data_IF_000531314119
#
_entry.id   IF_000531314119
#
_cell.length_a   1.000
_cell.length_b   1.000
_cell.length_c   1.000
_cell.angle_alpha   90.00
_cell.angle_beta   90.00
_cell.angle_gamma   90.00
#
_symmetry.space_group_name_H-M   'P 1'
#
loop_
_entity.id
_entity.type
_entity.pdbx_description
1 polymer ?
#
# COMPACT_ATOMS: atom_id res chain seq x y z
N UNK A 1 -81.59 -2.80 45.69
CA UNK A 1 -79.65 -2.69 45.14
C UNK A 1 -79.49 -2.97 44.04
N UNK A 2 -79.26 -2.23 43.06
CA UNK A 2 -78.51 -2.35 42.18
C UNK A 2 -77.02 -2.26 41.82
N UNK A 3 -76.20 -3.24 41.34
CA UNK A 3 -74.93 -2.73 41.81
C UNK A 3 -74.59 -3.01 40.45
N UNK A 4 -74.14 -2.15 40.04
CA UNK A 4 -73.44 -1.68 38.33
C UNK A 4 -72.09 -1.89 38.72
N UNK A 5 -71.89 -3.17 37.82
CA UNK A 5 -70.07 -3.28 37.66
C UNK A 5 -69.21 -2.72 36.12
N UNK A 6 -68.74 -2.06 36.25
CA UNK A 6 -67.89 -1.65 35.47
C UNK A 6 -66.73 -2.17 34.63
N UNK A 7 -67.15 -2.53 32.95
CA UNK A 7 -65.64 -3.25 32.85
C UNK A 7 -64.47 -2.14 32.51
N UNK A 8 -63.32 -2.68 33.32
CA UNK A 8 -61.85 -2.42 33.49
C UNK A 8 -61.26 -2.26 31.74
N UNK A 9 -61.41 -1.84 30.89
CA UNK A 9 -60.57 -2.17 29.50
C UNK A 9 -59.08 -1.87 29.56
N UNK A 10 -58.26 -2.97 29.49
CA UNK A 10 -56.85 -2.93 29.85
C UNK A 10 -56.74 -2.30 28.43
N UNK A 11 -55.91 -1.32 28.39
CA UNK A 11 -55.41 -1.19 27.13
C UNK A 11 -53.61 -1.24 26.78
N UNK A 12 -53.39 -2.85 26.51
CA UNK A 12 -52.39 -3.12 26.73
C UNK A 12 -51.48 -2.17 25.46
N UNK A 13 -50.68 -1.20 25.71
CA UNK A 13 -49.57 -0.78 24.97
C UNK A 13 -48.17 -1.55 24.73
N UNK A 14 -48.23 -2.16 23.35
CA UNK A 14 -47.06 -2.41 22.68
C UNK A 14 -46.15 -2.01 22.57
N UNK A 15 -45.56 -1.87 23.31
CA UNK A 15 -43.91 -1.24 23.28
C UNK A 15 -43.13 -2.09 21.91
N UNK A 16 -42.55 -1.44 20.86
CA UNK A 16 -41.83 -2.03 19.82
C UNK A 16 -40.66 -1.56 20.42
N UNK A 17 -39.65 -2.62 21.55
CA UNK A 17 -38.40 -2.10 21.31
C UNK A 17 -38.04 -2.47 20.03
N UNK A 18 -37.64 -1.35 19.38
CA UNK A 18 -36.47 -1.09 18.44
C UNK A 18 -35.01 -1.71 18.66
N UNK A 19 -34.54 -2.81 18.87
CA UNK A 19 -33.50 -3.03 19.12
C UNK A 19 -32.31 -1.99 18.38
N UNK A 20 -31.73 -1.04 19.13
CA UNK A 20 -30.55 -0.53 18.87
C UNK A 20 -29.38 -1.80 18.76
N UNK A 21 -29.15 -2.55 17.63
CA UNK A 21 -28.07 -3.13 16.93
C UNK A 21 -27.05 -1.82 17.32
N UNK A 22 -25.97 -2.30 18.23
CA UNK A 22 -24.19 -1.58 18.85
C UNK A 22 -23.84 -2.03 17.19
N UNK A 23 -23.35 -1.14 16.66
CA UNK A 23 -22.76 -0.46 15.62
C UNK A 23 -21.51 -1.85 15.18
N UNK A 24 -21.10 -2.79 14.30
CA UNK A 24 -20.12 -2.91 14.33
C UNK A 24 -18.87 -2.44 13.60
N UNK A 25 -17.57 -2.17 15.03
CA UNK A 25 -16.59 -1.62 14.63
C UNK A 25 -15.80 -2.05 14.10
N UNK A 26 -14.72 -1.96 13.00
CA UNK A 26 -13.78 -2.74 11.57
C UNK A 26 -12.33 -2.01 12.46
N UNK A 27 -11.29 -2.84 12.82
CA UNK A 27 -10.16 -2.30 13.35
C UNK A 27 -9.29 -2.03 11.55
N UNK A 28 -8.96 -0.81 11.47
CA UNK A 28 -7.95 -1.01 9.98
C UNK A 28 -6.41 -0.48 10.54
N UNK A 29 -5.75 -0.48 10.59
CA UNK A 29 -4.00 -0.24 10.61
C UNK A 29 -3.06 -0.20 9.09
N UNK A 30 -2.33 0.95 9.71
CA UNK A 30 -1.43 0.57 8.52
C UNK A 30 0.02 0.93 9.36
N UNK A 31 0.85 1.41 8.51
CA UNK A 31 2.11 1.94 9.18
C UNK A 31 2.84 3.32 9.08
N UNK A 32 2.00 4.35 8.01
CA UNK A 32 1.85 5.48 8.05
C UNK A 32 1.71 6.56 8.66
N UNK A 33 2.02 7.47 9.00
CA UNK A 33 1.17 8.62 9.97
C UNK A 33 0.37 9.37 9.56
N UNK A 34 0.01 9.46 10.61
CA UNK A 34 -1.96 9.74 10.96
C UNK A 34 -1.70 11.16 11.06
N UNK A 35 -2.74 12.06 10.53
CA UNK A 35 -2.71 13.21 10.57
C UNK A 35 -1.68 14.12 10.04
N UNK A 36 -1.13 13.53 9.68
CA UNK A 36 -0.05 14.77 8.69
C UNK A 36 0.14 15.30 7.33
N UNK A 37 -0.98 14.56 6.92
CA UNK A 37 -1.39 14.83 5.73
C UNK A 37 -0.53 13.98 4.43
N UNK A 38 -0.60 12.78 5.37
CA UNK A 38 0.20 11.51 4.35
C UNK A 38 -1.34 10.83 3.69
N UNK A 39 -1.28 10.60 2.19
CA UNK A 39 -2.45 10.51 1.23
C UNK A 39 -3.01 9.18 1.44
N UNK A 40 -2.29 8.35 1.82
CA UNK A 40 -3.05 6.99 2.57
C UNK A 40 -3.39 6.97 4.07
N UNK A 41 -2.70 7.53 4.88
CA UNK A 41 -3.58 7.88 5.46
C UNK A 41 -5.12 8.25 5.80
N UNK A 42 -5.19 9.96 4.49
CA UNK A 42 -6.24 10.12 4.77
C UNK A 42 -7.20 9.24 3.55
N UNK A 43 -6.85 8.63 2.75
CA UNK A 43 -7.57 7.30 1.87
C UNK A 43 -8.24 6.10 2.71
N UNK A 44 -7.46 5.96 3.61
CA UNK A 44 -8.27 5.17 5.01
C UNK A 44 -9.02 6.14 5.56
N UNK A 45 -9.15 7.15 5.94
CA UNK A 45 -9.80 8.15 6.62
C UNK A 45 -11.16 8.50 6.16
N UNK A 46 -10.86 8.27 4.85
CA UNK A 46 -12.03 8.96 3.84
C UNK A 46 -13.02 7.67 3.90
N UNK A 47 -12.02 6.24 3.59
CA UNK A 47 -12.82 5.13 3.76
C UNK A 47 -13.83 5.14 5.10
N UNK A 48 -13.37 5.16 6.06
CA UNK A 48 -14.21 5.04 7.00
C UNK A 48 -15.23 6.29 7.47
N UNK A 49 -14.78 7.51 7.00
CA UNK A 49 -16.06 8.16 6.91
C UNK A 49 -17.22 7.79 6.33
N UNK A 50 -16.96 7.36 5.08
CA UNK A 50 -17.74 6.89 3.99
C UNK A 50 -18.67 5.58 4.56
N UNK A 51 -18.17 4.95 5.10
CA UNK A 51 -18.71 3.93 5.80
C UNK A 51 -19.61 4.35 6.95
N UNK A 52 -19.60 5.18 8.05
CA UNK A 52 -20.17 5.88 8.76
C UNK A 52 -21.42 6.61 8.58
N UNK A 53 -21.10 7.36 7.21
CA UNK A 53 -21.92 8.06 6.47
C UNK A 53 -23.39 7.38 6.08
N UNK A 54 -22.55 5.95 5.74
CA UNK A 54 -23.73 5.32 4.88
C UNK A 54 -25.13 4.60 6.29
N UNK A 55 -24.53 4.85 7.39
CA UNK A 55 -25.39 4.37 8.61
C UNK A 55 -25.82 2.93 8.83
N UNK A 56 -25.14 1.93 7.74
CA UNK A 56 -25.46 0.58 7.58
C UNK A 56 -24.84 -0.71 8.96
N UNK A 57 -25.01 0.29 10.09
CA UNK A 57 -24.56 -0.59 11.53
C UNK A 57 -23.33 -1.03 11.94
N UNK A 58 -22.10 -0.10 10.55
CA UNK A 58 -20.61 -0.12 10.38
C UNK A 58 -19.59 0.63 10.93
N UNK A 59 -18.94 0.71 11.45
CA UNK A 59 -17.81 1.78 11.81
C UNK A 59 -16.22 1.51 11.35
N UNK A 60 -15.47 2.21 11.12
CA UNK A 60 -14.06 1.97 11.07
C UNK A 60 -13.07 2.59 11.64
N UNK A 61 -12.40 2.34 12.65
CA UNK A 61 -11.17 2.95 13.46
C UNK A 61 -9.97 2.50 13.01
N UNK A 62 -9.94 4.25 12.37
CA UNK A 62 -8.20 3.40 11.90
C UNK A 62 -7.06 3.81 13.10
N UNK A 63 -5.85 3.13 12.79
CA UNK A 63 -4.96 2.77 14.11
C UNK A 63 -3.92 3.06 13.10
N UNK A 64 -3.32 4.39 12.19
CA UNK A 64 -2.24 4.83 12.20
C UNK A 64 -0.78 4.47 12.60
N UNK A 65 0.41 4.61 11.94
CA UNK A 65 1.87 4.80 12.51
C UNK A 65 1.91 2.94 13.49
N UNK A 66 1.57 2.26 12.95
CA UNK A 66 2.16 0.90 13.50
C UNK A 66 1.87 0.91 14.78
N UNK A 67 0.26 1.87 15.38
CA UNK A 67 -0.30 1.72 16.68
C UNK A 67 -0.65 0.31 16.85
N UNK A 68 -1.61 -0.76 16.25
CA UNK A 68 -1.69 -1.66 16.07
C UNK A 68 -1.29 -2.69 15.99
N UNK A 69 -0.61 -2.65 14.48
CA UNK A 69 0.20 -4.17 14.23
C UNK A 69 1.69 -3.45 13.55
N UNK A 70 2.67 -4.03 14.10
CA UNK A 70 3.97 -3.89 13.13
C UNK A 70 3.90 -4.12 11.45
N UNK A 71 4.52 -2.96 10.49
CA UNK A 71 4.02 -3.15 9.10
C UNK A 71 4.41 -4.77 8.50
N UNK A 72 5.37 -5.60 8.70
CA UNK A 72 5.55 -6.56 8.44
C UNK A 72 4.52 -8.13 9.12
N UNK A 73 3.90 -7.45 10.38
CA UNK A 73 2.72 -7.83 10.94
C UNK A 73 1.78 -8.27 10.30
N UNK A 74 0.92 -6.72 9.60
CA UNK A 74 -0.51 -6.51 8.92
C UNK A 74 -1.01 -7.42 8.30
N UNK A 75 -0.27 -8.55 7.41
CA UNK A 75 -0.94 -9.56 6.36
C UNK A 75 -1.21 -10.05 7.39
N UNK A 76 -0.09 -10.88 8.22
CA UNK A 76 -0.47 -12.29 8.90
C UNK A 76 -1.90 -11.89 10.19
N UNK A 77 -1.84 -10.59 10.72
CA UNK A 77 -2.76 -10.11 11.65
C UNK A 77 -4.00 -10.54 10.59
N UNK A 78 -4.76 -9.70 9.74
CA UNK A 78 -5.75 -9.40 8.78
C UNK A 78 -6.12 -10.96 8.36
N UNK A 79 -5.01 -11.54 7.71
CA UNK A 79 -5.91 -13.23 7.42
C UNK A 79 -6.19 -14.09 8.74
N UNK A 80 -5.59 -13.87 9.48
CA UNK A 80 -6.10 -14.59 10.91
C UNK A 80 -7.27 -13.95 11.62
N UNK A 81 -7.86 -13.08 11.27
CA UNK A 81 -9.11 -12.50 11.46
C UNK A 81 -8.65 -11.79 12.83
N UNK A 82 -7.00 -11.40 13.16
CA UNK A 82 -7.06 -10.13 14.58
C UNK A 82 -7.28 -8.89 14.29
N UNK A 83 -7.11 -8.53 12.63
CA UNK A 83 -6.82 -7.11 11.80
C UNK A 83 -8.32 -7.22 10.90
N UNK A 84 -9.07 -6.28 11.00
CA UNK A 84 -10.23 -6.39 9.85
C UNK A 84 -9.97 -5.97 8.52
N UNK A 85 -8.93 -4.55 8.65
CA UNK A 85 -9.26 -3.92 7.47
C UNK A 85 -6.74 -3.47 7.62
N UNK A 86 -6.85 -3.47 6.52
CA UNK A 86 -5.08 -2.40 6.26
C UNK A 86 -4.88 -2.49 4.82
N UNK A 87 -4.52 -0.96 5.06
CA UNK A 87 -3.62 -0.66 3.73
C UNK A 87 -2.13 -1.25 4.21
N UNK A 88 -1.56 -1.82 3.66
CA UNK A 88 -0.60 -2.21 3.00
C UNK A 88 0.33 -2.38 1.82
N UNK A 89 1.80 -1.73 1.75
CA UNK A 89 2.55 -2.18 0.66
C UNK A 89 2.67 -3.63 0.56
N UNK A 90 2.28 -4.50 -0.66
CA UNK A 90 1.46 -6.03 -0.71
C UNK A 90 2.86 -6.76 -0.41
N UNK A 91 3.92 -6.21 -1.06
CA UNK A 91 5.44 -6.52 -0.97
C UNK A 91 5.74 -7.50 -0.39
N UNK A 92 5.12 -6.48 1.10
CA UNK A 92 5.70 -6.86 2.45
C UNK A 92 5.09 -8.57 2.71
N UNK A 93 4.52 -8.63 2.28
CA UNK A 93 3.77 -10.36 2.22
C UNK A 93 4.36 -11.27 1.13
N UNK A 94 4.99 -10.77 0.03
CA UNK A 94 6.07 -11.62 -0.54
C UNK A 94 6.56 -13.05 -0.14
N UNK A 95 7.28 -12.86 1.65
CA UNK A 95 7.59 -14.17 2.02
C UNK A 95 6.42 -15.29 2.16
N UNK A 96 5.21 -14.89 1.82
CA UNK A 96 4.34 -16.12 2.35
C UNK A 96 3.65 -15.99 0.92
N UNK A 97 3.78 -15.22 -0.10
CA UNK A 97 2.80 -15.54 -1.52
C UNK A 97 3.73 -14.61 -2.25
N UNK A 98 4.98 -15.40 -2.65
CA UNK A 98 6.16 -14.97 -3.60
C UNK A 98 5.47 -14.10 -4.63
N UNK A 99 4.29 -14.25 -5.28
CA UNK A 99 3.71 -13.50 -6.43
C UNK A 99 3.45 -12.27 -6.36
N UNK A 100 3.25 -11.84 -4.94
CA UNK A 100 3.13 -10.35 -4.62
C UNK A 100 4.32 -9.99 -4.60
N UNK A 101 5.77 -10.26 -5.06
CA UNK A 101 6.97 -9.56 -5.65
C UNK A 101 7.15 -9.17 -6.84
N UNK A 102 5.64 -9.26 -7.77
CA UNK A 102 5.73 -8.72 -8.90
C UNK A 102 4.63 -7.36 -9.08
N UNK A 103 4.51 -6.70 -7.85
CA UNK A 103 3.64 -6.05 -7.64
C UNK A 103 4.46 -4.60 -6.94
N UNK A 104 5.93 -5.02 -7.36
CA UNK A 104 6.73 -4.16 -7.02
C UNK A 104 8.72 -4.87 -7.89
N UNK A 105 8.09 -4.83 -8.82
CA UNK A 105 9.26 -5.24 -10.14
C UNK A 105 9.49 -4.19 -10.85
N UNK A 106 11.15 -4.36 -10.70
CA UNK A 106 11.72 -3.21 -11.33
C UNK A 106 11.30 -2.76 -12.78
N UNK A 107 10.85 -1.83 -12.83
CA UNK A 107 10.56 -0.84 -14.19
C UNK A 107 8.97 -1.52 -14.97
N UNK A 108 8.47 -2.43 -14.09
CA UNK A 108 7.29 -3.17 -14.76
C UNK A 108 6.41 -2.32 -14.87
N UNK A 109 5.53 -1.49 -14.01
CA UNK A 109 4.87 -0.38 -14.14
C UNK A 109 5.75 0.57 -14.52
N UNK A 110 5.05 1.68 -15.58
CA UNK A 110 5.99 2.76 -16.31
C UNK A 110 5.99 4.31 -15.81
N UNK A 111 4.79 4.05 -15.59
CA UNK A 111 3.84 5.18 -14.96
C UNK A 111 2.70 5.37 -14.53
N UNK A 112 2.33 6.42 -13.48
CA UNK A 112 0.78 6.53 -12.89
C UNK A 112 -0.34 6.23 -14.23
N UNK A 113 -0.55 6.20 -15.39
CA UNK A 113 -1.60 5.72 -16.35
C UNK A 113 -1.50 4.50 -16.65
N UNK A 114 -0.04 3.93 -16.85
CA UNK A 114 -0.09 2.73 -16.85
C UNK A 114 -0.33 1.55 -15.44
N UNK A 115 -0.34 2.15 -14.08
CA UNK A 115 -0.56 1.86 -13.16
C UNK A 115 -2.17 1.44 -12.87
N UNK A 116 -2.68 2.92 -13.62
CA UNK A 116 -4.63 2.61 -13.49
C UNK A 116 -4.84 1.72 -14.93
N UNK A 117 -4.15 1.62 -15.47
CA UNK A 117 -4.84 0.66 -16.67
C UNK A 117 -4.76 -0.84 -15.93
N UNK A 118 -3.28 -1.09 -15.45
CA UNK A 118 -2.99 -2.36 -14.77
C UNK A 118 -4.08 -2.66 -13.63
N UNK A 119 -5.47 -1.81 -13.12
CA UNK A 119 -6.31 -2.23 -12.07
C UNK A 119 -7.16 -2.93 -13.01
N UNK A 120 -7.36 -2.96 -13.90
CA UNK A 120 -8.46 -3.89 -14.63
C UNK A 120 -7.77 -4.85 -15.56
N UNK A 121 -7.10 -5.39 -15.57
CA UNK A 121 -5.53 -6.44 -16.61
C UNK A 121 -5.90 -7.79 -15.67
N UNK A 122 -5.28 -8.25 -16.60
CA UNK A 122 -5.28 -10.07 -16.41
C UNK A 122 -3.84 -10.76 -15.36
N UNK A 123 -3.02 -9.32 -15.23
CA UNK A 123 -2.14 -9.44 -14.65
C UNK A 123 -2.96 -9.38 -12.58
N UNK A 124 -3.52 -7.98 -13.12
CA UNK A 124 -4.20 -7.44 -11.56
C UNK A 124 -5.30 -8.54 -11.41
N UNK A 125 -5.80 -9.27 -12.07
CA UNK A 125 -6.68 -10.56 -11.49
C UNK A 125 -6.05 -11.40 -10.87
N UNK A 126 -5.07 -11.96 -11.66
CA UNK A 126 -4.25 -13.23 -10.87
C UNK A 126 -3.85 -12.45 -9.44
N UNK A 127 -3.46 -11.33 -9.50
CA UNK A 127 -2.43 -10.81 -8.15
C UNK A 127 -3.70 -10.97 -7.30
N UNK A 128 -4.98 -10.27 -7.59
CA UNK A 128 -6.42 -10.46 -6.50
C UNK A 128 -6.73 -11.70 -6.17
N UNK A 129 -6.63 -12.61 -6.87
CA UNK A 129 -6.95 -14.13 -6.63
C UNK A 129 -5.99 -14.40 -5.94
N UNK A 130 -4.99 -14.70 -6.33
CA UNK A 130 -3.83 -14.80 -4.90
C UNK A 130 -3.98 -14.27 -3.65
N UNK A 131 -4.69 -13.15 -3.49
CA UNK A 131 -4.88 -12.18 -2.54
C UNK A 131 -5.95 -12.94 -1.32
N UNK A 132 -6.92 -13.30 -2.44
CA UNK A 132 -8.41 -13.94 -1.99
C UNK A 132 -8.01 -14.99 -1.27
N UNK A 133 -7.40 -15.99 -2.10
CA UNK A 133 -6.81 -17.31 -2.00
C UNK A 133 -6.14 -17.38 -0.82
N UNK A 134 -5.44 -15.80 -0.20
CA UNK A 134 -4.57 -15.96 0.69
C UNK A 134 -5.18 -15.76 1.55
N UNK A 135 -6.45 -15.45 2.20
CA UNK A 135 -7.41 -14.82 2.98
C UNK A 135 -7.87 -13.62 3.05
N UNK A 136 -7.48 -12.57 2.14
CA UNK A 136 -7.78 -11.43 2.53
C UNK A 136 -8.85 -11.05 1.12
N UNK A 137 -9.54 -9.71 0.98
CA UNK A 137 -10.27 -9.10 -0.35
C UNK A 137 -9.82 -7.58 -0.71
N UNK A 138 -9.38 -7.08 -1.66
CA UNK A 138 -9.42 -5.98 -2.07
C UNK A 138 -10.23 -5.04 -2.18
N UNK A 139 -10.67 -3.79 -1.52
CA UNK A 139 -11.20 -2.89 -1.58
C UNK A 139 -11.28 -1.78 -2.50
N UNK A 140 -9.35 -1.29 -2.10
CA UNK A 140 -9.60 0.08 -3.16
C UNK A 140 -8.00 -0.37 -3.61
N UNK A 141 -7.71 0.03 -4.78
CA UNK A 141 -6.65 -0.30 -5.66
C UNK A 141 -5.59 0.80 -5.22
N UNK A 142 -4.43 0.69 -5.08
CA UNK A 142 -3.39 2.33 -5.38
C UNK A 142 -2.23 2.00 -5.76
N UNK A 143 -1.54 3.06 -6.26
CA UNK A 143 -0.28 2.60 -6.72
C UNK A 143 0.72 4.09 -6.94
N UNK A 144 1.71 3.49 -5.76
CA UNK A 144 2.79 5.05 -6.00
C UNK A 144 4.09 4.53 -6.88
N UNK A 145 4.42 5.93 -7.10
CA UNK A 145 5.93 6.08 -7.61
C UNK A 145 6.83 6.33 -6.54
N UNK A 146 7.90 5.82 -6.70
CA UNK A 146 9.10 6.40 -6.00
C UNK A 146 10.80 6.43 -6.97
N UNK A 147 11.17 6.31 -5.89
CA UNK A 147 12.76 6.94 -6.24
C UNK A 147 13.66 6.11 -5.12
N UNK A 148 14.88 6.84 -5.45
CA UNK A 148 16.35 6.46 -4.83
C UNK A 148 16.91 7.79 -4.42
N UNK A 149 17.43 7.66 -2.82
CA UNK A 149 17.69 8.33 -2.12
C UNK A 149 18.94 8.16 -1.27
N UNK A 150 20.44 9.07 -1.16
CA UNK A 150 21.42 8.95 -0.63
C UNK A 150 22.37 9.70 0.21
N UNK A 151 22.89 9.61 0.89
CA UNK A 151 23.83 10.59 1.98
C UNK A 151 25.23 10.60 1.36
N UNK A 152 25.46 10.28 0.10
CA UNK A 152 26.57 10.06 -0.03
C UNK A 152 26.83 10.45 -1.77
N UNK A 153 25.95 9.97 -2.51
CA UNK A 153 25.68 10.51 -3.76
C UNK A 153 24.47 9.98 -4.53
N UNK A 154 24.05 11.03 -5.77
CA UNK A 154 22.98 10.30 -6.20
C UNK A 154 23.34 8.99 -7.13
N UNK A 155 21.82 8.34 -7.32
CA UNK A 155 21.86 6.59 -7.65
C UNK A 155 21.19 6.96 -8.87
N UNK A 156 21.81 7.29 -10.09
CA UNK A 156 21.72 6.93 -11.60
C UNK A 156 21.50 5.78 -12.21
N UNK A 157 22.69 5.45 -12.00
CA UNK A 157 23.22 3.73 -12.57
C UNK A 157 23.51 2.75 -11.89
N UNK A 158 23.80 2.02 -12.06
CA UNK A 158 23.71 0.52 -11.35
C UNK A 158 25.04 1.05 -10.77
N UNK A 159 26.01 1.21 -11.30
CA UNK A 159 27.46 1.74 -11.04
C UNK A 159 27.82 2.43 -9.37
N UNK A 160 26.59 3.34 -9.19
CA UNK A 160 26.92 4.56 -8.35
C UNK A 160 25.73 3.85 -7.06
N UNK A 161 25.85 2.64 -6.93
CA UNK A 161 25.30 1.53 -5.52
C UNK A 161 26.04 0.87 -5.24
N UNK A 162 27.04 0.47 -5.96
CA UNK A 162 28.41 0.31 -5.45
C UNK A 162 29.50 -0.09 -4.30
N UNK A 163 28.97 -0.82 -3.21
CA UNK A 163 29.57 -0.70 -1.86
C UNK A 163 28.54 -0.07 -0.96
N UNK A 164 27.56 0.60 -1.24
CA UNK A 164 26.57 0.98 -0.55
C UNK A 164 25.79 0.12 0.63
N UNK A 165 25.15 0.68 1.50
CA UNK A 165 24.58 -0.13 2.45
C UNK A 165 22.70 0.19 2.26
N UNK A 166 22.00 -0.59 1.07
CA UNK A 166 21.28 0.09 1.05
C UNK A 166 19.75 -0.64 1.05
N UNK A 167 18.89 0.20 1.79
CA UNK A 167 17.28 -0.43 1.90
C UNK A 167 17.04 -0.55 0.65
N UNK A 168 16.44 -1.80 0.70
CA UNK A 168 15.23 -2.33 -0.49
C UNK A 168 14.18 -2.26 -0.03
N UNK A 169 13.34 -2.84 -0.82
CA UNK A 169 11.33 -2.28 -0.55
C UNK A 169 11.07 -4.30 -0.39
N UNK A 170 11.77 -5.12 -1.09
CA UNK A 170 11.57 -6.22 -1.43
C UNK A 170 12.65 -6.85 -2.02
N UNK A 171 11.88 -8.31 -2.65
CA UNK A 171 13.22 -9.21 -3.67
C UNK A 171 13.31 -8.73 -4.38
N UNK A 172 12.23 -8.43 -5.45
CA UNK A 172 12.82 -8.00 -6.73
C UNK A 172 14.27 -7.01 -7.04
N UNK A 173 13.70 -5.86 -5.81
CA UNK A 173 14.97 -4.88 -5.44
C UNK A 173 16.07 -5.59 -5.00
N UNK A 174 16.09 -6.13 -4.18
CA UNK A 174 17.37 -6.71 -3.33
C UNK A 174 18.05 -7.86 -4.25
N UNK A 175 17.58 -8.52 -5.18
CA UNK A 175 18.05 -9.23 -6.39
C UNK A 175 18.58 -8.53 -6.87
N UNK A 176 18.18 -6.96 -7.97
CA UNK A 176 18.80 -6.39 -8.68
C UNK A 176 19.88 -5.27 -8.16
N UNK A 177 19.63 -5.12 -7.13
CA UNK A 177 20.67 -4.29 -5.95
C UNK A 177 21.61 -4.88 -5.54
N UNK A 178 21.61 -5.81 -5.57
CA UNK A 178 22.68 -6.57 -4.58
C UNK A 178 23.82 -7.56 -5.93
N UNK A 179 22.60 -7.29 -7.22
CA UNK A 179 23.89 -8.01 -8.30
C UNK A 179 24.53 -6.51 -8.91
N UNK A 180 24.02 -5.57 -8.88
CA UNK A 180 24.72 -3.77 -8.82
C UNK A 180 25.46 -4.17 -7.80
N UNK A 181 25.87 -5.05 -7.21
CA UNK A 181 27.44 -4.45 -6.00
C UNK A 181 26.93 -3.45 -5.03
N UNK A 182 25.37 -3.68 -3.93
CA UNK A 182 24.88 -2.73 -3.19
C UNK A 182 25.25 -3.85 -1.98
N UNK A 183 25.02 -3.36 -0.88
CA UNK A 183 24.98 -4.57 0.79
C UNK A 183 23.31 -4.02 0.78
N UNK A 184 22.85 -5.14 0.71
CA UNK A 184 21.19 -5.11 1.21
C UNK A 184 20.78 -4.98 2.71
N UNK A 185 20.07 -4.58 2.71
CA UNK A 185 19.14 -4.43 4.47
C UNK A 185 18.01 -4.01 3.96
N UNK A 186 16.79 -5.17 4.51
CA UNK A 186 15.63 -5.11 4.12
C UNK A 186 14.74 -4.68 5.41
N UNK A 187 14.04 -4.08 5.56
CA UNK A 187 13.32 -3.30 6.36
C UNK A 187 11.62 -2.69 5.84
N UNK A 188 11.11 -2.43 6.76
CA UNK A 188 9.82 -1.37 6.73
C UNK A 188 10.24 0.03 6.52
N UNK A 189 9.66 0.78 5.47
CA UNK A 189 9.61 2.39 5.23
C UNK A 189 9.96 3.05 5.96
N UNK A 190 8.90 2.44 7.30
CA UNK A 190 9.19 3.85 8.57
C UNK A 190 10.07 3.34 9.37
N UNK A 191 11.01 2.63 8.99
CA UNK A 191 12.74 2.40 9.85
C UNK A 191 13.83 2.97 8.89
N UNK A 192 13.59 3.51 7.84
CA UNK A 192 14.55 4.17 6.84
C UNK A 192 15.22 5.13 7.76
N UNK A 193 14.61 6.20 8.12
CA UNK A 193 14.65 7.66 8.97
C UNK A 193 16.02 7.28 10.04
N UNK A 194 15.46 6.49 10.97
CA UNK A 194 16.19 5.96 12.17
C UNK A 194 18.07 5.32 11.75
N UNK A 195 17.44 4.33 10.36
CA UNK A 195 18.60 3.52 10.12
C UNK A 195 19.52 4.50 8.90
N UNK A 196 19.29 5.68 8.61
CA UNK A 196 20.16 6.32 7.84
C UNK A 196 20.99 7.36 9.03
N UNK A 197 19.95 7.58 10.32
CA UNK A 197 20.22 8.87 11.28
C UNK A 197 21.77 8.33 11.88
N UNK A 198 21.15 6.19 12.35
CA UNK A 198 22.60 5.37 12.78
C UNK A 198 23.98 5.42 11.74
N UNK A 199 23.51 5.80 10.42
CA UNK A 199 25.05 5.06 9.50
C UNK A 199 24.53 3.46 9.27
N UNK A 200 22.92 3.00 9.68
CA UNK A 200 23.26 1.55 9.29
C UNK A 200 23.08 1.80 7.63
N UNK A 201 22.11 2.38 6.64
CA UNK A 201 22.15 2.86 5.58
C UNK A 201 22.88 3.86 5.25
N UNK A 202 23.38 3.86 3.95
CA UNK A 202 23.95 5.59 2.71
C UNK A 202 22.72 5.19 2.11
N UNK A 203 21.85 4.77 2.02
CA UNK A 203 20.84 5.18 0.71
C UNK A 203 19.62 3.83 0.71
N UNK A 204 18.55 4.41 0.41
CA UNK A 204 17.33 3.94 0.19
C UNK A 204 16.45 4.04 -0.82
N UNK A 205 15.80 3.38 -1.89
CA UNK A 205 14.37 3.31 -2.06
C UNK A 205 13.32 3.48 -1.65
N UNK A 206 12.13 4.10 -1.99
CA UNK A 206 10.55 4.48 -1.44
C UNK A 206 9.74 5.13 -2.18
N UNK A 207 8.77 5.44 -1.60
CA UNK A 207 7.45 5.69 -2.65
C UNK A 207 7.65 7.55 -2.47
N UNK A 208 7.48 8.14 -3.46
CA UNK A 208 7.20 9.42 -3.28
C UNK A 208 6.67 10.30 -2.20
N UNK A 209 5.67 9.29 -1.44
CA UNK A 209 5.24 9.74 -0.50
C UNK A 209 6.07 9.84 1.01
N UNK A 210 6.46 8.06 1.66
CA UNK A 210 7.64 8.08 2.39
C UNK A 210 8.69 9.08 2.22
N UNK A 211 8.75 9.64 1.22
CA UNK A 211 9.90 10.02 1.25
C UNK A 211 10.20 11.43 1.64
N UNK A 212 8.26 11.85 1.93
CA UNK A 212 7.78 13.16 2.43
C UNK A 212 7.65 12.84 3.93
N UNK A 213 6.89 11.89 3.90
CA UNK A 213 6.23 11.75 5.90
C UNK A 213 6.71 11.41 5.94
N UNK A 214 7.84 10.37 5.81
CA UNK A 214 9.08 9.76 7.03
C UNK A 214 10.23 10.94 6.97
N UNK A 215 10.18 12.27 6.07
CA UNK A 215 11.04 13.27 6.20
C UNK A 215 12.51 13.02 6.31
N UNK A 216 12.78 11.96 5.07
CA UNK A 216 13.94 11.21 4.98
C UNK A 216 14.80 12.79 4.31
N UNK A 217 14.48 13.29 3.88
CA UNK A 217 15.24 14.66 3.08
C UNK A 217 15.98 15.63 4.41
N UNK A 218 15.82 15.02 5.88
CA UNK A 218 17.21 15.13 6.64
C UNK A 218 17.91 14.44 6.80
N UNK A 219 18.26 13.34 5.82
CA UNK A 219 19.39 12.18 6.21
C UNK A 219 19.77 12.24 4.81
N UNK A 220 19.89 12.75 3.63
CA UNK A 220 19.83 12.34 2.32
C UNK A 220 20.76 13.80 1.90
N UNK A 221 21.47 13.34 1.04
CA UNK A 221 22.28 14.60 -0.03
C UNK A 221 21.34 14.91 -1.19
N UNK A 222 21.27 13.55 -1.62
CA UNK A 222 21.06 13.05 -2.99
C UNK A 222 19.68 12.42 -3.07
N UNK A 223 18.53 12.80 -4.00
CA UNK A 223 17.03 12.22 -4.38
C UNK A 223 17.00 12.15 -6.23
N UNK A 224 17.06 10.96 -6.31
CA UNK A 224 16.62 10.43 -7.55
C UNK A 224 15.33 10.16 -7.86
N UNK A 225 14.91 10.80 -8.65
CA UNK A 225 13.16 10.93 -8.59
C UNK A 225 12.67 10.44 -10.00
N UNK A 226 11.56 9.98 -9.54
CA UNK A 226 10.64 9.05 -10.64
C UNK A 226 10.90 9.11 -11.90
N UNK A 227 10.40 10.40 -12.58
CA UNK A 227 10.53 11.36 -13.59
C UNK A 227 10.00 10.71 -14.81
N UNK A 228 10.82 10.53 -16.01
CA UNK A 228 9.80 9.87 -17.32
C UNK A 228 10.29 8.14 -17.04
N UNK A 229 11.19 8.14 -16.19
CA UNK A 229 11.66 6.78 -16.21
C UNK A 229 12.10 6.06 -14.54
N UNK A 230 10.96 5.99 -14.22
CA UNK A 230 10.60 5.25 -12.97
C UNK A 230 10.80 3.88 -13.22
N UNK A 231 11.94 3.75 -12.01
CA UNK A 231 11.90 1.88 -11.71
C UNK A 231 11.10 1.50 -10.52
N UNK A 232 10.54 2.13 -9.93
CA UNK A 232 10.16 2.39 -8.67
C UNK A 232 8.71 2.30 -8.87
N UNK A 233 7.76 1.27 -8.57
CA UNK A 233 5.88 1.42 -8.64
C UNK A 233 5.57 0.97 -7.47
N UNK A 234 5.05 0.68 -6.46
CA UNK A 234 4.48 -0.50 -5.18
C UNK A 234 3.17 -0.26 -5.43
N UNK A 235 2.06 -0.89 -5.29
CA UNK A 235 1.19 -1.15 -5.14
C UNK A 235 0.39 -1.47 -3.81
N UNK A 236 -0.18 -0.58 -3.09
CA UNK A 236 -0.74 -0.06 -2.00
C UNK A 236 -2.03 -0.56 -1.56
N UNK A 237 -2.78 -1.69 -1.85
CA UNK A 237 -4.02 -1.60 -1.49
C UNK A 237 -4.63 -1.56 -0.51
N UNK A 238 -6.46 -1.19 -0.08
CA UNK A 238 -6.52 -1.64 1.16
C UNK A 238 -7.44 -2.30 0.91
N UNK A 239 -6.84 -3.18 1.83
CA UNK A 239 -7.42 -5.03 2.18
C UNK A 239 -8.20 -5.12 3.45
N UNK A 240 -9.15 -5.79 3.35
CA UNK A 240 -10.57 -6.72 3.96
C UNK A 240 -9.83 -8.20 4.37
N UNK A 241 -9.90 -8.43 5.60
CA UNK A 241 -10.22 -9.99 6.11
C UNK A 241 -11.35 -10.64 4.95
N UNK A 242 -10.95 -11.61 4.44
CA UNK A 242 -12.09 -12.72 3.73
C UNK A 242 -12.63 -13.12 4.64
N UNK A 243 -12.48 -13.52 6.16
CA UNK A 243 -13.48 -13.95 6.84
C UNK A 243 -13.97 -12.77 7.38
N UNK A 244 -13.79 -11.74 7.76
CA UNK A 244 -14.56 -10.53 8.20
C UNK A 244 -15.63 -10.41 6.85
N UNK A 245 -15.05 -9.96 5.87
CA UNK A 245 -16.26 -10.03 4.66
C UNK A 245 -17.29 -10.59 4.21
N UNK A 246 -16.96 -12.19 4.83
CA UNK A 246 -18.12 -13.06 4.64
C UNK A 246 -19.26 -13.21 6.36
N UNK A 247 -18.71 -12.13 7.05
CA UNK A 247 -19.33 -12.08 8.41
C UNK A 247 -20.14 -11.35 7.83
N UNK A 248 -20.32 -10.14 7.06
CA UNK A 248 -20.98 -9.04 7.01
C UNK A 248 -22.20 -8.62 6.30
N UNK A 249 -23.30 -8.31 6.41
CA UNK A 249 -24.54 -8.02 5.53
C UNK A 249 -24.05 -7.87 3.69
N UNK A 250 -25.09 -7.85 2.75
CA UNK A 250 -25.06 -7.35 2.14
C UNK A 250 -25.29 -5.81 1.64
N UNK A 251 -25.30 -4.95 2.48
CA UNK A 251 -25.70 -3.64 2.76
C UNK A 251 -24.12 -3.32 3.53
N UNK A 252 -23.96 -3.63 4.47
CA UNK A 252 -22.14 -3.30 4.86
C UNK A 252 -21.01 -3.69 3.45
N UNK A 253 -21.47 -4.61 3.09
CA UNK A 253 -20.65 -5.45 1.73
C UNK A 253 -20.70 -3.89 0.84
N UNK A 254 -21.57 -3.81 0.60
CA UNK A 254 -21.82 -2.47 -0.62
C UNK A 254 -21.73 -1.37 -0.18
N UNK A 255 -22.01 -1.32 1.08
CA UNK A 255 -20.85 0.65 1.70
C UNK A 255 -20.27 0.24 1.58
N UNK A 256 -18.73 -0.81 2.12
CA UNK A 256 -17.27 -1.29 1.98
C UNK A 256 -17.07 -0.92 0.81
N UNK A 257 -18.01 -1.47 -0.35
CA UNK A 257 -17.51 -1.24 -1.96
C UNK A 257 -17.72 0.22 -3.00
N UNK A 258 -18.58 0.91 -1.95
CA UNK A 258 -18.80 2.21 -2.10
C UNK A 258 -17.57 2.97 -1.77
N UNK A 259 -17.38 2.99 -0.62
CA UNK A 259 -16.21 3.59 0.05
C UNK A 259 -14.30 3.29 -0.75
N UNK A 260 -14.43 1.95 -0.44
CA UNK A 260 -13.53 1.39 -1.16
C UNK A 260 -12.93 2.50 -2.79
N UNK A 261 -14.34 2.28 -3.37
CA UNK A 261 -14.33 2.85 -4.65
C UNK A 261 -13.83 4.52 -4.40
N UNK A 262 -14.55 5.53 -4.03
CA UNK A 262 -14.21 6.96 -3.70
C UNK A 262 -12.89 6.73 -2.82
N UNK A 263 -12.45 5.93 -2.21
CA UNK A 263 -10.79 6.05 -1.58
C UNK A 263 -9.41 6.02 -2.32
N UNK A 264 -10.20 4.75 -3.42
CA UNK A 264 -9.00 4.35 -4.89
C UNK A 264 -9.68 6.00 -5.92
N UNK A 265 -10.34 6.46 -6.00
CA UNK A 265 -10.44 7.68 -6.96
C UNK A 265 -9.84 9.13 -6.23
N UNK A 266 -10.01 9.09 -5.23
CA UNK A 266 -9.44 9.99 -4.24
C UNK A 266 -7.79 10.07 -4.50
N UNK A 267 -7.31 8.60 -4.24
CA UNK A 267 -6.02 8.33 -4.01
C UNK A 267 -5.17 8.07 -5.94
N UNK A 268 -5.81 7.83 -6.54
CA UNK A 268 -5.63 8.21 -8.04
C UNK A 268 -5.82 9.57 -8.21
N UNK A 269 -6.30 10.68 -8.00
CA UNK A 269 -6.35 12.27 -8.22
C UNK A 269 -5.17 12.82 -7.62
N UNK A 270 -4.58 12.23 -6.05
CA UNK A 270 -3.29 12.73 -5.45
C UNK A 270 -2.00 12.29 -6.02
N UNK A 271 -2.36 10.95 -6.93
CA UNK A 271 -1.00 10.17 -6.84
C UNK A 271 0.10 10.72 -7.75
N UNK A 272 -0.17 11.43 -8.94
CA UNK A 272 0.83 11.94 -9.50
C UNK A 272 0.87 13.30 -9.15
N UNK A 273 0.59 14.08 -8.14
CA UNK A 273 1.28 15.25 -7.80
C UNK A 273 2.11 14.79 -6.58
N UNK A 274 1.93 13.78 -5.78
CA UNK A 274 3.12 13.30 -4.60
C UNK A 274 4.44 13.14 -5.48
N UNK A 275 4.85 13.00 -6.64
CA UNK A 275 6.14 13.43 -6.94
C UNK A 275 6.69 14.45 -7.00
N UNK A 276 5.75 15.74 -8.14
CA UNK A 276 6.07 17.04 -7.95
C UNK A 276 6.66 17.75 -6.06
N UNK A 277 5.15 17.35 -5.10
CA UNK A 277 5.81 17.83 -3.37
C UNK A 277 7.21 16.88 -3.20
N UNK A 278 7.39 16.32 -3.63
CA UNK A 278 8.94 15.47 -2.98
C UNK A 278 9.39 15.94 -3.73
N UNK A 279 9.69 16.90 -5.17
CA UNK A 279 10.85 17.26 -5.47
C UNK A 279 10.98 18.46 -5.14
N UNK A 280 9.67 19.16 -4.76
CA UNK A 280 9.54 20.36 -4.07
C UNK A 280 9.87 20.27 -2.50
N UNK A 281 9.13 19.38 -1.92
CA UNK A 281 10.38 19.46 -0.48
C UNK A 281 11.53 19.33 -0.33
N UNK A 282 12.27 18.00 -1.20
CA UNK A 282 13.27 18.02 -1.10
C UNK A 282 14.90 19.65 -2.02
N UNK A 283 13.91 20.08 -2.39
CA UNK A 283 14.86 21.21 -3.19
C UNK A 283 14.98 22.20 -2.12
N UNK A 284 13.54 22.40 -1.17
CA UNK A 284 13.78 23.77 -0.42
C UNK A 284 14.20 22.96 1.05
N UNK A 285 14.45 22.07 1.15
CA UNK A 285 15.60 21.20 2.12
C UNK A 285 16.99 20.90 1.62
N UNK A 286 17.45 21.69 0.68
CA UNK A 286 18.98 21.85 -0.17
C UNK A 286 19.51 20.60 -0.84
N UNK A 287 18.80 19.34 -0.81
CA UNK A 287 18.84 18.31 -1.30
C UNK A 287 18.63 18.32 -2.86
N UNK A 288 19.93 17.60 -3.60
CA UNK A 288 20.37 17.67 -5.41
C UNK A 288 19.10 16.36 -5.48
N UNK A 289 18.61 17.14 -6.49
CA UNK A 289 17.37 16.05 -7.01
C UNK A 289 18.22 16.25 -8.85
N UNK A 290 17.82 14.91 -9.20
CA UNK A 290 18.14 14.32 -10.38
C UNK A 290 17.49 13.58 -10.84
N UNK A 291 17.25 13.51 -12.11
CA UNK A 291 16.46 12.46 -12.73
C UNK A 291 17.11 11.70 -13.97
N UNK A 292 16.58 9.99 -13.61
CA UNK A 292 17.71 9.31 -14.04
C UNK A 292 17.36 9.28 -15.88
N UNK A 293 18.77 9.16 -16.58
CA UNK A 293 18.09 9.15 -17.98
C UNK A 293 18.18 7.69 -18.32
N UNK A 294 17.40 7.62 -20.05
CA UNK A 294 16.95 6.73 -20.48
C UNK A 294 18.01 5.38 -20.64
N UNK A 295 19.50 5.73 -20.51
CA UNK A 295 20.08 4.72 -20.89
C UNK A 295 20.53 4.10 -19.38
N UNK A 296 20.57 5.71 -18.41
CA UNK A 296 20.90 4.45 -16.89
C UNK A 296 19.92 3.64 -16.52
N UNK A 297 18.15 4.03 -16.87
CA UNK A 297 17.03 3.03 -16.78
C UNK A 297 17.56 2.24 -17.74
N UNK A 298 17.82 1.61 -18.76
CA UNK A 298 18.32 0.46 -19.48
C UNK A 298 19.38 -0.28 -18.87
N UNK A 299 20.08 -0.16 -18.61
CA UNK A 299 21.24 -0.17 -17.90
C UNK A 299 20.44 -0.68 -16.46
N UNK A 300 20.06 -0.55 -15.84
CA UNK A 300 18.98 -0.99 -14.82
C UNK A 300 18.08 -2.25 -14.84
N UNK A 301 17.39 -1.80 -15.92
CA UNK A 301 16.36 -2.90 -16.77
C UNK A 301 17.25 -4.22 -17.23
N UNK A 302 18.61 -4.11 -17.76
CA UNK A 302 19.22 -5.06 -17.89
C UNK A 302 19.35 -6.08 -16.86
N UNK A 303 20.16 -5.44 -15.61
CA UNK A 303 20.51 -6.34 -14.61
C UNK A 303 19.25 -6.88 -13.70
N UNK A 304 18.01 -6.45 -13.66
CA UNK A 304 16.63 -6.94 -13.28
C UNK A 304 16.17 -7.75 -14.08
N UNK A 305 16.08 -8.18 -15.53
CA UNK A 305 16.33 -9.00 -16.44
C UNK A 305 16.29 -10.32 -16.05
N UNK A 306 17.95 -9.75 -15.80
CA UNK A 306 18.60 -10.95 -15.55
C UNK A 306 19.02 -11.57 -13.95
N UNK A 307 18.42 -10.91 -13.20
CA UNK A 307 17.87 -11.27 -11.88
C UNK A 307 16.75 -11.45 -11.37
N UNK A 308 15.94 -10.42 -11.20
CA UNK A 308 14.56 -10.47 -10.58
C UNK A 308 13.58 -10.72 -11.57
N UNK A 309 13.27 -10.45 -12.72
CA UNK A 309 12.79 -11.22 -13.58
C UNK A 309 13.26 -12.62 -14.03
N UNK A 310 13.82 -13.10 -13.79
CA UNK A 310 14.03 -14.37 -14.30
C UNK A 310 14.60 -15.32 -12.75
N UNK A 311 14.88 -14.96 -12.03
CA UNK A 311 14.30 -16.02 -11.06
C UNK A 311 12.71 -15.50 -10.52
N UNK A 312 12.10 -14.57 -10.55
CA UNK A 312 10.43 -14.74 -10.53
C UNK A 312 9.89 -15.48 -11.10
N UNK A 313 10.44 -15.29 -12.92
CA UNK A 313 9.62 -16.31 -13.95
C UNK A 313 10.12 -17.77 -13.64
N UNK A 314 11.17 -18.19 -12.88
CA UNK A 314 11.73 -19.74 -13.08
C UNK A 314 11.12 -20.15 -11.60
N UNK A 315 10.94 -19.61 -10.52
CA UNK A 315 10.51 -19.91 -9.11
C UNK A 315 9.13 -19.52 -8.36
N UNK A 316 8.59 -18.54 -8.81
CA UNK A 316 7.35 -18.34 -8.57
C UNK A 316 6.12 -18.81 -9.20
N UNK A 317 5.35 -19.42 -8.37
CA UNK A 317 3.88 -20.04 -9.28
C UNK A 317 3.46 -19.17 -10.21
N UNK A 318 3.26 -19.93 -11.62
CA UNK A 318 2.73 -18.73 -12.41
C UNK A 318 3.60 -17.49 -12.97
N UNK A 319 5.03 -17.83 -12.57
CA UNK A 319 5.95 -16.14 -12.59
C UNK A 319 5.37 -15.72 -13.84
N UNK A 320 6.25 -16.36 -14.96
CA UNK A 320 6.08 -16.45 -16.68
C UNK A 320 5.05 -15.51 -17.12
N UNK A 321 3.80 -15.85 -16.58
CA UNK A 321 2.45 -15.65 -16.94
C UNK A 321 2.01 -14.15 -16.14
N UNK A 322 2.58 -14.21 -15.10
CA UNK A 322 2.22 -13.16 -14.28
C UNK A 322 3.09 -11.80 -15.10
N UNK A 323 4.25 -11.87 -15.31
CA UNK A 323 4.89 -10.96 -16.00
C UNK A 323 4.35 -10.53 -17.29
N UNK A 324 4.48 -11.86 -18.17
CA UNK A 324 3.68 -11.76 -19.46
C UNK A 324 2.43 -10.98 -19.82
N UNK A 325 1.26 -11.02 -18.47
CA UNK A 325 0.49 -10.29 -18.24
C UNK A 325 -0.26 -9.09 -18.16
N UNK A 326 1.15 -8.42 -17.38
CA UNK A 326 1.53 -7.42 -17.19
C UNK A 326 2.31 -6.38 -18.15
N UNK A 327 3.27 -7.14 -18.60
CA UNK A 327 4.10 -6.32 -19.90
C UNK A 327 3.14 -6.60 -21.31
N UNK A 328 1.56 -7.34 -21.52
CA UNK A 328 0.59 -7.27 -22.38
C UNK A 328 -0.26 -5.54 -22.31
N UNK A 329 -0.23 -4.85 -21.12
CA UNK A 329 -0.68 -3.92 -20.55
C UNK A 329 0.06 -2.78 -21.47
N UNK A 330 -0.77 -2.09 -22.58
CA UNK A 330 0.04 -0.79 -22.93
C UNK A 330 -0.27 0.48 -22.90
#
# INVERSE_FOLDING_TARGET
>A
MKRYTLPIAALSLAIAASSVSADTVLRASHQFPGGQGDVRDEMVQLMARQVAEADVGLQIQVYPGQSLFGANEQWGALVRGRLDLTLLPLDYASGRHPEFSATLMPGLVRNHEHAARLNDSDYMNMIKEVILDGGARVLADSWLAGGFASSERCITSPETVQGQNFRAAGPAFEQMLEAAGASIASMPSSEIYTAMQTGVLDAANTSSMSFVSFRLYEQVDCLTEPGDFALWFMYEPILISEQVWQGLNEEQQAALTEAGQAAEEFFAAEAAALDQKMVDVYRENGVEVVSMSEEDYNAWLEIAQETSYKNFAENVPNGQAIIDAALAVE
#
